data_IF_558928065088
#
_entry.id   IF_558928065088
#
_cell.length_a   1.000
_cell.length_b   1.000
_cell.length_c   1.000
_cell.angle_alpha   90.00
_cell.angle_beta   90.00
_cell.angle_gamma   90.00
#
_symmetry.space_group_name_H-M   'P 1'
#
loop_
_entity.id
_entity.type
_entity.pdbx_description
1 polymer ?
#
# COMPACT_ATOMS: atom_id res chain seq x y z
N UNK A 1 -2.53 -16.53 5.30
CA UNK A 1 -2.05 -16.41 3.79
C UNK A 1 -2.56 -15.49 2.87
N UNK A 2 -2.03 -14.74 3.13
CA UNK A 2 -2.65 -13.12 2.19
C UNK A 2 -3.11 -13.27 0.50
N UNK A 3 -4.15 -13.53 0.26
CA UNK A 3 -4.79 -13.70 -0.96
C UNK A 3 -3.77 -12.72 -1.94
N UNK A 4 -3.37 -13.39 -3.07
CA UNK A 4 -2.82 -13.14 -4.39
C UNK A 4 -3.33 -12.01 -5.15
N UNK A 5 -4.80 -11.71 -4.87
CA UNK A 5 -5.96 -10.26 -5.36
C UNK A 5 -5.30 -9.29 -4.81
N UNK A 6 -4.90 -9.52 -3.53
CA UNK A 6 -4.30 -7.77 -3.19
C UNK A 6 -3.04 -7.31 -3.63
N UNK A 7 -2.51 -8.06 -4.72
CA UNK A 7 -1.37 -7.68 -5.23
C UNK A 7 -1.53 -7.56 -7.04
N UNK A 8 -2.94 -7.25 -7.42
CA UNK A 8 -3.50 -7.14 -9.08
C UNK A 8 -3.39 -5.33 -8.91
N UNK A 9 -3.00 -5.03 -9.47
CA UNK A 9 -2.21 -3.61 -9.92
C UNK A 9 -3.60 -2.69 -10.17
N UNK A 10 -4.84 -3.20 -9.62
CA UNK A 10 -5.75 -2.04 -9.50
C UNK A 10 -5.84 -1.15 -8.22
N UNK A 11 -4.97 -1.68 -7.09
CA UNK A 11 -5.05 -1.10 -5.61
C UNK A 11 -3.60 -0.78 -5.72
N UNK A 12 -3.30 -0.10 -6.56
CA UNK A 12 -1.92 0.67 -6.59
C UNK A 12 -2.56 2.00 -6.19
N UNK A 13 -1.90 2.92 -5.21
CA UNK A 13 -2.48 4.23 -4.75
C UNK A 13 -1.23 4.99 -5.05
N UNK A 14 -1.40 5.50 -6.06
CA UNK A 14 -0.43 6.67 -6.66
C UNK A 14 -0.55 7.73 -6.10
N UNK A 15 -1.99 8.03 -5.33
CA UNK A 15 -2.71 9.55 -4.98
C UNK A 15 -1.68 9.60 -3.37
N UNK A 16 -0.82 8.77 -3.23
CA UNK A 16 -0.35 8.91 -1.89
C UNK A 16 -0.01 10.41 -1.32
N UNK A 17 0.36 10.94 -2.40
CA UNK A 17 0.56 12.48 -2.45
C UNK A 17 -0.57 13.14 -1.91
N UNK A 18 -1.82 13.11 -1.76
CA UNK A 18 -3.31 13.17 -1.27
C UNK A 18 -3.81 13.19 0.29
N UNK A 19 -2.96 12.06 0.61
CA UNK A 19 -3.10 11.41 1.89
C UNK A 19 -1.75 12.55 3.17
N UNK A 20 -0.84 13.03 2.24
CA UNK A 20 0.15 13.38 2.81
C UNK A 20 1.26 12.29 3.45
N UNK A 21 0.75 11.20 2.84
CA UNK A 21 1.90 10.24 2.76
C UNK A 21 3.11 10.33 2.45
N UNK A 22 4.46 10.35 2.71
CA UNK A 22 5.49 10.40 2.01
C UNK A 22 5.45 9.10 0.85
N UNK A 23 6.19 9.58 -0.74
CA UNK A 23 6.50 8.45 -1.16
C UNK A 23 6.94 7.49 -0.84
N UNK A 24 6.89 6.12 -1.17
CA UNK A 24 7.10 4.86 -0.80
C UNK A 24 8.60 4.81 -1.43
N UNK A 25 9.32 3.96 -0.67
CA UNK A 25 11.02 3.91 -1.49
C UNK A 25 11.00 3.15 -2.44
N UNK A 26 12.21 3.09 -3.52
CA UNK A 26 11.97 2.78 -4.65
C UNK A 26 11.72 0.57 -4.24
N UNK A 27 11.17 0.32 -4.80
CA UNK A 27 10.47 -1.25 -4.63
C UNK A 27 9.26 -1.76 -3.20
N UNK A 28 9.18 -0.51 -3.03
CA UNK A 28 7.78 -0.28 -2.25
C UNK A 28 6.67 0.05 -2.50
N UNK A 29 5.04 -0.34 -2.47
CA UNK A 29 4.16 0.29 -2.92
C UNK A 29 3.04 0.56 -2.38
N UNK A 30 2.23 2.03 -1.80
CA UNK A 30 0.98 2.08 -1.07
C UNK A 30 0.44 1.33 -1.27
N UNK A 31 -0.48 0.14 -1.23
CA UNK A 31 -2.15 -0.32 -1.13
C UNK A 31 -2.76 0.12 -0.13
N UNK A 32 -4.03 0.65 -0.57
CA UNK A 32 -5.11 1.00 0.11
C UNK A 32 -5.82 -0.05 0.68
N UNK A 33 -6.69 -0.25 1.08
CA UNK A 33 -6.99 -1.52 2.13
C UNK A 33 -8.23 -0.87 3.21
N UNK A 34 -9.28 -0.81 2.88
CA UNK A 34 -10.40 0.23 3.87
C UNK A 34 -10.03 1.24 4.13
N UNK A 35 -9.89 1.76 5.34
CA UNK A 35 -9.46 2.63 5.69
C UNK A 35 -8.38 3.01 6.29
N UNK A 36 -7.10 1.41 6.11
CA UNK A 36 -6.19 1.26 6.00
C UNK A 36 -5.25 1.57 5.16
N UNK A 37 -3.57 2.13 5.10
CA UNK A 37 -2.64 2.04 3.94
C UNK A 37 -1.92 1.01 4.23
N UNK A 38 -1.32 -0.24 3.58
CA UNK A 38 -0.49 -0.88 3.50
C UNK A 38 0.76 -0.83 2.61
N UNK A 39 2.09 -0.75 3.25
CA UNK A 39 3.15 -0.53 2.73
C UNK A 39 3.25 -1.83 2.29
N UNK A 40 3.55 -2.52 0.37
CA UNK A 40 3.51 -3.71 -0.11
C UNK A 40 5.41 -3.43 -0.88
N UNK A 41 5.91 -4.49 -0.27
CA UNK A 41 7.27 -4.48 -1.35
C UNK A 41 6.85 -5.19 -2.16
N UNK A 42 6.92 -4.69 -3.58
CA UNK A 42 6.96 -5.40 -5.05
C UNK A 42 7.01 -6.39 -5.32
N UNK A 43 8.77 -6.02 -5.23
CA UNK A 43 9.58 -7.58 -5.38
C UNK A 43 9.33 -9.29 -4.71
N UNK A 44 8.76 -9.03 -3.38
CA UNK A 44 8.17 -10.02 -2.77
C UNK A 44 7.41 -10.58 -2.57
N UNK A 45 6.49 -9.36 -3.07
CA UNK A 45 4.81 -8.92 -2.51
C UNK A 45 4.27 -9.11 -1.27
N UNK A 46 5.32 -8.69 -0.18
CA UNK A 46 5.09 -9.08 1.27
C UNK A 46 4.57 -7.32 1.76
N UNK A 47 3.55 -7.14 2.45
CA UNK A 47 3.39 -6.01 3.62
C UNK A 47 4.00 -6.29 4.48
N UNK A 48 5.28 -4.83 4.38
CA UNK A 48 6.33 -4.51 5.26
C UNK A 48 5.79 -3.76 6.53
N UNK A 49 4.40 -2.98 5.97
CA UNK A 49 4.07 -2.02 6.86
C UNK A 49 2.77 -1.66 6.75
N UNK A 50 2.03 -1.22 7.69
CA UNK A 50 0.53 -0.95 7.94
C UNK A 50 0.49 0.61 8.59
N UNK A 51 -0.13 1.10 8.06
CA UNK A 51 -0.45 2.53 8.65
C UNK A 51 -2.23 2.94 8.90
N UNK A 52 -2.68 2.73 10.27
CA UNK A 52 -3.96 2.53 10.50
C UNK A 52 -4.59 3.83 10.57
N UNK A 53 -5.76 4.06 9.83
CA UNK A 53 -6.28 5.25 9.98
C UNK A 53 -5.60 6.40 9.18
N UNK A 54 -5.33 5.86 7.96
CA UNK A 54 -4.50 6.65 7.00
C UNK A 54 -6.30 7.72 6.06
N UNK A 55 -7.31 7.24 6.20
CA UNK A 55 -8.48 7.93 5.59
C UNK A 55 -9.27 8.44 6.46
N UNK A 56 -9.38 8.34 8.18
CA UNK A 56 -9.80 8.98 8.97
C UNK A 56 -9.76 10.61 9.08
#
# INVERSE_FOLDING_TARGET
MLPSIFLSSRYYYEDYRTLGVGAPPPGYRWVRYGPDLLLVRTRTRKVVDVIYGAFY
#
